data_IF_209658201602
#
_entry.id   IF_209658201602
#
_cell.length_a   1.000
_cell.length_b   1.000
_cell.length_c   1.000
_cell.angle_alpha   90.00
_cell.angle_beta   90.00
_cell.angle_gamma   90.00
#
_symmetry.space_group_name_H-M   'P 1'
#
loop_
_entity.id
_entity.type
_entity.pdbx_description
1 polymer ?
#
# COMPACT_ATOMS: atom_id res chain seq x y z
N UNK A 1 18.46 5.42 23.69
CA UNK A 1 17.63 3.86 22.92
C UNK A 1 16.77 4.48 22.19
N UNK A 2 16.94 3.73 20.92
CA UNK A 2 16.00 4.35 19.65
C UNK A 2 14.75 3.98 19.99
N UNK A 3 13.82 4.50 19.75
CA UNK A 3 12.36 3.93 19.81
C UNK A 3 11.84 4.07 18.31
N UNK A 4 10.64 2.55 18.32
CA UNK A 4 10.48 2.64 16.71
C UNK A 4 8.56 1.92 17.24
N UNK A 5 7.92 2.95 16.49
CA UNK A 5 6.27 2.33 15.88
C UNK A 5 6.09 1.65 15.27
N UNK A 6 5.29 0.34 15.41
CA UNK A 6 5.23 -0.28 14.32
C UNK A 6 3.52 -0.22 14.22
N UNK A 7 2.84 -0.04 13.41
CA UNK A 7 1.09 -0.05 13.08
C UNK A 7 0.88 -0.97 11.67
N UNK A 8 0.11 -2.03 12.42
CA UNK A 8 -0.46 -3.13 11.31
C UNK A 8 -1.49 -3.63 11.78
N UNK A 9 -2.73 -4.01 11.30
CA UNK A 9 -3.85 -4.37 11.85
C UNK A 9 -3.77 -6.03 12.39
N UNK A 10 -2.57 -6.64 11.41
CA UNK A 10 -2.35 -7.86 11.22
C UNK A 10 -1.45 -8.31 12.16
N UNK A 11 -1.91 -8.94 13.63
CA UNK A 11 -0.86 -9.07 14.83
C UNK A 11 0.03 -10.14 14.22
N UNK A 12 0.17 -11.02 13.60
CA UNK A 12 1.30 -11.73 13.72
C UNK A 12 2.23 -11.03 12.80
N UNK A 13 2.00 -10.19 11.66
CA UNK A 13 2.99 -9.45 10.85
C UNK A 13 3.58 -8.59 12.11
N UNK A 14 2.66 -7.84 12.88
CA UNK A 14 3.06 -6.84 13.59
C UNK A 14 4.28 -7.44 14.85
N UNK A 15 3.57 -8.49 14.92
CA UNK A 15 4.72 -8.89 16.45
C UNK A 15 6.10 -9.90 15.75
N UNK A 16 5.79 -10.11 14.52
CA UNK A 16 7.01 -10.77 13.71
C UNK A 16 8.08 -9.84 13.57
N UNK A 17 7.64 -8.79 12.76
CA UNK A 17 8.53 -7.76 12.55
C UNK A 17 8.96 -7.02 13.93
N UNK A 18 8.15 -6.55 15.26
CA UNK A 18 9.05 -6.26 16.45
C UNK A 18 9.58 -7.21 16.90
N UNK A 19 9.36 -8.24 17.29
CA UNK A 19 10.70 -9.66 17.28
C UNK A 19 12.01 -9.36 16.57
N UNK A 20 11.56 -9.17 15.30
CA UNK A 20 13.10 -9.39 14.29
C UNK A 20 13.78 -7.53 14.82
N UNK A 21 12.94 -6.75 14.78
CA UNK A 21 13.78 -5.22 15.18
C UNK A 21 14.19 -5.26 16.47
N UNK A 22 13.60 -6.08 17.87
CA UNK A 22 14.25 -6.29 19.11
C UNK A 22 15.35 -6.84 19.08
N UNK A 23 15.48 -7.64 18.68
CA UNK A 23 16.86 -9.02 18.25
C UNK A 23 17.86 -7.89 17.59
N UNK A 24 17.58 -6.69 16.89
CA UNK A 24 19.06 -5.93 16.71
C UNK A 24 19.36 -5.05 17.76
N UNK A 25 19.28 -5.21 18.85
CA UNK A 25 19.89 -5.00 20.23
C UNK A 25 19.18 -3.37 20.49
N UNK A 26 19.66 -2.28 21.08
CA UNK A 26 19.30 -1.16 21.73
C UNK A 26 18.37 -0.44 20.97
N UNK A 27 17.08 -1.17 20.31
CA UNK A 27 15.78 -0.88 19.78
C UNK A 27 14.75 -0.68 20.48
N UNK A 28 13.68 0.27 21.39
CA UNK A 28 12.34 -0.73 21.97
C UNK A 28 11.52 0.09 20.90
N UNK A 29 10.86 -0.67 20.55
CA UNK A 29 9.63 -1.06 19.63
C UNK A 29 8.00 -1.07 20.45
N UNK A 30 7.30 -0.32 20.34
CA UNK A 30 6.30 -0.33 20.90
C UNK A 30 5.18 -0.81 19.00
N UNK A 31 4.09 -1.21 19.83
CA UNK A 31 2.87 -1.64 18.44
C UNK A 31 1.65 -0.96 18.44
N UNK A 32 1.52 -0.71 17.78
CA UNK A 32 -0.08 -0.32 17.50
C UNK A 32 -1.09 -1.34 16.40
N UNK A 33 -2.04 -1.13 16.62
CA UNK A 33 -3.32 -2.26 15.94
C UNK A 33 -4.02 -1.38 14.87
N UNK A 34 -3.99 -0.10 14.96
CA UNK A 34 -4.50 0.69 14.07
C UNK A 34 -3.96 1.83 13.70
N UNK A 35 -4.20 2.85 12.80
CA UNK A 35 -4.22 3.91 12.69
C UNK A 35 -3.92 5.11 13.98
N UNK A 36 -5.42 5.10 14.14
CA UNK A 36 -5.91 5.50 15.30
C UNK A 36 -4.77 5.57 16.56
N UNK A 37 -4.75 4.49 16.93
CA UNK A 37 -3.69 4.18 18.29
C UNK A 37 -2.55 4.32 18.17
N UNK A 38 -1.85 4.71 16.72
CA UNK A 38 -0.58 5.12 16.22
C UNK A 38 -0.21 6.09 16.57
N UNK A 39 -1.38 7.44 15.85
CA UNK A 39 -1.67 8.66 16.53
C UNK A 39 -1.49 8.65 17.70
N UNK A 40 -2.57 8.54 18.48
CA UNK A 40 -2.61 8.78 20.14
C UNK A 40 -1.55 8.08 20.52
N UNK A 41 -0.66 7.41 20.49
CA UNK A 41 0.58 6.56 21.06
C UNK A 41 1.86 8.08 20.97
N UNK A 42 1.79 8.37 19.72
CA UNK A 42 2.98 9.07 19.05
C UNK A 42 2.44 10.41 19.96
N UNK A 43 1.01 11.07 20.24
CA UNK A 43 1.03 12.51 20.60
C UNK A 43 1.11 12.31 22.59
N UNK A 44 1.06 10.74 22.59
CA UNK A 44 1.12 10.54 24.54
C UNK A 44 2.39 10.39 25.01
N UNK A 45 3.21 9.83 23.73
CA UNK A 45 4.34 9.44 24.39
C UNK A 45 5.75 9.78 23.81
N UNK A 46 5.35 11.29 22.62
CA UNK A 46 6.09 11.79 21.91
C UNK A 46 6.59 10.87 20.64
N UNK A 47 7.59 11.89 19.72
CA UNK A 47 8.02 10.93 18.50
C UNK A 47 8.30 10.11 18.85
N UNK A 48 8.85 8.97 17.71
CA UNK A 48 9.80 7.88 17.43
C UNK A 48 10.81 8.33 16.42
N UNK A 49 11.92 7.87 16.40
CA UNK A 49 13.34 7.81 16.07
C UNK A 49 12.75 7.31 14.32
N UNK A 50 11.90 6.14 14.15
CA UNK A 50 11.27 5.62 13.11
C UNK A 50 9.54 5.16 13.21
N UNK A 51 8.53 5.07 12.77
CA UNK A 51 6.84 5.02 12.18
C UNK A 51 7.23 4.06 11.10
N UNK A 52 6.76 3.60 11.40
CA UNK A 52 6.40 2.05 10.49
C UNK A 52 4.47 1.81 10.35
N UNK A 53 3.64 2.60 9.26
CA UNK A 53 2.69 2.50 8.97
C UNK A 53 1.80 0.87 7.56
N UNK A 54 1.31 0.15 8.55
CA UNK A 54 0.31 -0.56 6.88
C UNK A 54 0.02 0.44 6.31
N UNK A 55 0.15 0.17 4.87
CA UNK A 55 -1.32 1.01 3.72
C UNK A 55 -2.16 0.47 3.98
N UNK A 56 -2.75 -1.03 4.58
CA UNK A 56 -3.80 -1.32 4.38
C UNK A 56 -5.01 -1.20 5.37
N UNK A 57 -3.90 -0.67 6.65
CA UNK A 57 -4.97 -0.92 8.01
C UNK A 57 -5.96 0.28 8.01
N UNK A 58 -7.04 -0.03 9.00
CA UNK A 58 -7.87 0.62 9.36
C UNK A 58 -7.77 1.99 9.65
N UNK A 59 -8.39 3.34 8.70
CA UNK A 59 -8.00 4.74 8.96
C UNK A 59 -6.73 5.44 8.13
N UNK A 60 -5.90 4.26 7.72
CA UNK A 60 -5.04 4.62 6.92
C UNK A 60 -5.30 5.07 5.44
N UNK A 61 -4.81 5.73 4.88
CA UNK A 61 -4.98 6.77 3.01
C UNK A 61 -3.48 7.48 2.90
N UNK A 62 -3.65 7.12 2.04
CA UNK A 62 -2.99 7.62 1.06
C UNK A 62 -3.29 8.93 0.72
N UNK A 63 -3.00 10.60 0.53
CA UNK A 63 -1.50 10.72 1.22
C UNK A 63 -1.62 10.96 2.82
N UNK A 64 -3.41 11.76 3.09
CA UNK A 64 -4.04 12.21 4.33
C UNK A 64 -2.94 11.78 5.44
N UNK A 65 -3.23 10.35 5.41
CA UNK A 65 -2.60 9.16 6.53
C UNK A 65 -0.84 9.32 6.70
N UNK A 66 -0.69 9.54 5.56
CA UNK A 66 1.10 9.89 5.82
C UNK A 66 1.39 11.42 6.26
N UNK A 67 0.66 12.07 5.87
CA UNK A 67 1.16 13.76 6.08
C UNK A 67 0.81 13.92 7.35
N UNK A 68 -0.17 13.65 7.99
CA UNK A 68 -0.83 13.22 9.56
C UNK A 68 0.52 13.17 10.33
N UNK A 69 0.72 11.58 10.23
CA UNK A 69 1.53 11.15 10.92
C UNK A 69 2.81 11.86 10.44
N UNK A 70 3.55 12.12 9.89
CA UNK A 70 4.57 13.14 9.92
C UNK A 70 4.88 14.36 10.64
N UNK A 71 3.75 14.83 10.21
CA UNK A 71 3.25 16.22 11.25
C UNK A 71 3.48 15.75 12.74
N UNK A 72 1.93 14.70 12.88
CA UNK A 72 2.52 14.02 14.78
C UNK A 72 3.59 13.69 14.93
N UNK A 73 4.19 13.16 13.68
CA UNK A 73 5.98 12.48 14.88
C UNK A 73 6.89 13.57 14.64
N UNK A 74 6.25 15.07 14.42
CA UNK A 74 7.71 16.14 14.55
C UNK A 74 8.58 15.84 13.29
N UNK A 75 8.00 15.36 11.93
CA UNK A 75 8.93 15.35 10.81
C UNK A 75 9.87 14.43 10.65
N UNK A 76 9.90 13.56 11.87
CA UNK A 76 11.04 12.53 11.73
C UNK A 76 10.26 11.18 10.89
N UNK A 77 11.09 10.58 10.64
CA UNK A 77 11.14 9.44 9.74
C UNK A 77 10.02 8.36 9.82
N UNK A 78 8.85 8.11 8.92
CA UNK A 78 7.80 7.64 8.75
C UNK A 78 7.78 7.06 7.32
N UNK A 79 7.75 5.85 7.76
CA UNK A 79 7.80 4.48 6.35
C UNK A 79 6.30 3.87 6.07
N UNK A 80 6.38 3.47 4.85
CA UNK A 80 4.91 2.33 4.66
C UNK A 80 5.32 0.92 4.74
N UNK A 81 4.80 0.24 5.06
CA UNK A 81 4.95 -1.04 4.63
C UNK A 81 3.36 -1.71 3.89
N UNK A 82 3.71 -2.76 3.44
CA UNK A 82 2.32 -2.90 2.53
C UNK A 82 2.45 -4.53 2.17
N UNK A 83 1.73 -5.26 2.04
CA UNK A 83 1.47 -6.41 1.82
C UNK A 83 1.53 -6.73 0.60
N UNK A 84 1.12 -5.45 -0.25
CA UNK A 84 0.34 -5.86 -2.09
C UNK A 84 2.03 -4.69 -2.16
N UNK A 85 2.99 -5.42 -3.20
CA UNK A 85 4.01 -5.25 -3.59
C UNK A 85 3.12 -4.07 -5.11
N UNK A 86 2.79 -3.09 -4.56
CA UNK A 86 2.36 -2.25 -5.82
C UNK A 86 3.25 -0.89 -5.92
N UNK A 87 4.47 -0.99 -7.57
CA UNK A 87 5.18 0.48 -7.39
C UNK A 87 4.22 1.67 -7.51
N UNK A 88 3.42 1.36 -8.06
CA UNK A 88 2.42 3.02 -7.61
C UNK A 88 2.27 3.58 -6.32
N UNK A 89 1.93 2.87 -5.47
CA UNK A 89 1.66 2.86 -3.84
C UNK A 89 2.87 3.40 -3.46
N UNK A 90 4.36 2.54 -4.08
CA UNK A 90 5.39 3.07 -3.42
C UNK A 90 5.77 3.90 -3.91
N UNK A 91 5.66 4.30 -5.03
CA UNK A 91 5.58 6.21 -5.94
C UNK A 91 5.15 7.12 -5.16
N UNK A 92 3.51 6.65 -4.73
CA UNK A 92 2.75 7.61 -4.44
C UNK A 92 3.08 8.34 -2.50
N UNK A 93 3.53 6.94 -2.46
CA UNK A 93 3.88 7.17 -0.73
C UNK A 93 5.35 8.11 -0.60
N UNK A 94 6.26 7.74 -1.70
CA UNK A 94 7.75 8.99 -1.49
C UNK A 94 7.41 9.60 -2.23
N UNK A 95 6.08 10.13 -2.78
CA UNK A 95 5.64 11.62 -2.89
C UNK A 95 5.63 12.34 -2.65
N UNK A 96 4.32 11.43 -1.20
CA UNK A 96 3.61 12.31 -0.31
C UNK A 96 5.29 12.59 0.85
N UNK A 97 6.45 11.84 0.16
CA UNK A 97 7.37 12.52 1.89
C UNK A 97 7.70 11.41 2.16
N UNK A 98 7.30 9.77 2.54
CA UNK A 98 7.55 8.77 2.94
C UNK A 98 9.07 8.67 3.29
N UNK A 99 9.66 8.53 4.28
CA UNK A 99 10.84 8.53 4.58
C UNK A 99 11.08 6.82 3.65
N UNK A 100 10.50 5.89 3.44
CA UNK A 100 10.29 4.38 3.02
C UNK A 100 9.48 3.98 2.67
N UNK A 101 9.15 2.45 1.79
CA UNK A 101 8.33 1.10 1.48
C UNK A 101 9.26 0.08 1.72
N UNK A 102 8.50 -0.44 2.38
CA UNK A 102 8.83 -1.71 2.28
C UNK A 102 7.41 -3.00 2.51
N UNK A 103 7.83 -4.25 1.74
CA UNK A 103 7.02 -5.07 1.20
C UNK A 103 7.01 -5.83 2.55
N UNK A 104 5.79 -6.35 3.01
CA UNK A 104 5.42 -7.18 4.65
C UNK A 104 6.68 -8.76 3.63
N UNK A 105 7.25 -8.83 2.54
CA UNK A 105 7.16 -10.14 2.25
C UNK A 105 8.83 -9.98 2.17
N UNK A 106 9.28 -9.02 2.68
CA UNK A 106 10.98 -8.48 2.91
C UNK A 106 11.67 -9.34 3.80
N UNK A 107 12.96 -9.51 3.23
CA UNK A 107 13.86 -10.78 3.98
C UNK A 107 14.38 -10.09 5.55
N UNK A 108 13.87 -10.62 6.79
CA UNK A 108 14.79 -10.33 7.75
C UNK A 108 16.04 -8.98 7.82
N UNK A 109 16.62 -9.96 7.36
CA UNK A 109 18.57 -9.33 7.21
C UNK A 109 18.15 -7.91 6.18
N UNK A 110 17.14 -7.77 5.09
CA UNK A 110 17.03 -6.78 4.60
C UNK A 110 16.19 -5.50 5.10
N UNK A 111 15.37 -6.13 6.30
CA UNK A 111 14.46 -5.10 6.83
C UNK A 111 15.44 -4.42 7.93
N UNK A 112 16.30 -5.39 8.79
CA UNK A 112 17.25 -4.70 9.30
C UNK A 112 17.95 -3.95 8.57
N UNK A 113 18.76 -3.71 7.26
CA UNK A 113 19.58 -3.25 6.98
C UNK A 113 18.79 -1.91 6.17
N UNK A 114 17.20 -1.90 6.38
CA UNK A 114 16.30 -0.78 5.60
C UNK A 114 15.91 0.16 6.73
N UNK A 115 15.57 -0.31 8.03
CA UNK A 115 15.40 0.27 9.10
C UNK A 115 16.45 1.05 9.73
N UNK A 116 17.86 0.48 9.53
CA UNK A 116 18.90 1.04 9.91
C UNK A 116 19.39 2.16 8.91
N UNK A 117 19.03 2.26 7.43
CA UNK A 117 19.04 3.22 6.40
C UNK A 117 18.44 4.71 6.77
N UNK A 118 17.13 3.82 7.24
CA UNK A 118 15.88 5.30 7.40
C UNK A 118 16.17 5.68 8.50
N UNK A 119 16.61 5.06 9.49
CA UNK A 119 17.30 6.01 11.01
C UNK A 119 18.41 6.98 10.52
N UNK A 120 19.24 6.00 9.95
CA UNK A 120 19.87 7.56 9.72
C UNK A 120 19.75 8.83 8.59
N UNK A 121 18.50 8.84 8.35
CA UNK A 121 17.59 10.17 7.64
C UNK A 121 18.08 9.10 5.41
N UNK A 122 18.23 7.96 5.71
CA UNK A 122 18.02 7.80 4.13
C UNK A 122 16.86 7.44 3.57
N UNK A 123 16.35 7.15 2.57
CA UNK A 123 15.32 6.64 1.65
C UNK A 123 15.04 5.17 1.39
N UNK A 124 14.49 4.56 1.68
CA UNK A 124 14.56 3.04 1.75
C UNK A 124 13.36 3.03 0.23
N UNK A 125 13.38 2.28 -0.63
CA UNK A 125 12.51 1.49 -1.67
C UNK A 125 13.22 0.20 -1.98
N UNK A 126 12.59 -0.86 -1.71
CA UNK A 126 13.31 -1.94 -3.00
C UNK A 126 13.78 -1.61 -4.31
N UNK A 127 14.91 -1.45 -4.88
CA UNK A 127 15.47 -1.92 -6.29
C UNK A 127 14.45 -2.04 -7.40
N UNK A 128 13.71 -3.14 -7.41
CA UNK A 128 12.63 -3.21 -8.55
C UNK A 128 11.33 -2.18 -8.62
N UNK A 129 11.12 -1.78 -7.63
CA UNK A 129 10.19 -0.51 -7.42
C UNK A 129 10.97 0.62 -8.83
N UNK A 130 12.32 1.05 -8.31
CA UNK A 130 12.62 1.86 -9.18
C UNK A 130 12.90 2.12 -10.17
N UNK A 131 13.52 0.72 -10.84
CA UNK A 131 13.49 0.22 -12.29
C UNK A 131 12.60 -0.50 -13.08
N UNK A 132 11.26 -0.05 -12.62
CA UNK A 132 9.93 -0.36 -12.85
C UNK A 132 9.79 1.11 -13.40
N UNK A 133 10.63 1.67 -14.60
CA UNK A 133 10.20 2.75 -15.35
C UNK A 133 8.99 2.87 -15.12
N UNK A 134 8.65 4.75 -15.02
CA UNK A 134 7.31 4.98 -14.55
C UNK A 134 6.53 4.33 -15.80
N UNK A 135 5.67 3.11 -15.77
CA UNK A 135 5.38 2.01 -16.26
C UNK A 135 4.11 3.01 -16.35
N UNK A 136 4.15 3.47 -17.53
CA UNK A 136 3.12 4.60 -18.23
C UNK A 136 2.02 4.60 -17.70
N UNK A 137 1.68 5.04 -16.19
CA UNK A 137 0.53 5.91 -15.55
C UNK A 137 -0.18 6.85 -17.04
N UNK A 138 0.22 6.55 -18.24
CA UNK A 138 0.43 7.12 -19.18
C UNK A 138 -1.00 6.36 -19.50
N UNK A 139 -2.04 6.78 -19.32
CA UNK A 139 -4.00 6.59 -18.91
C UNK A 139 -3.69 4.91 -19.85
N UNK A 140 -4.41 4.49 -18.53
CA UNK A 140 -5.09 3.71 -18.83
C UNK A 140 -6.41 3.76 -19.40
N UNK A 141 -6.80 4.34 -20.46
CA UNK A 141 -7.67 4.43 -21.33
C UNK A 141 -8.64 3.60 -21.91
N UNK A 142 -9.20 3.26 -20.66
CA UNK A 142 -10.48 2.29 -20.60
C UNK A 142 -11.93 3.28 -21.47
N UNK A 143 -12.07 2.61 -22.29
CA UNK A 143 -12.72 3.61 -22.98
C UNK A 143 -14.15 3.13 -21.89
N UNK A 144 -15.69 3.97 -22.13
CA UNK A 144 -17.02 4.34 -21.30
C UNK A 144 -17.35 2.76 -20.87
N UNK A 145 -17.50 1.72 -22.18
CA UNK A 145 -18.10 0.37 -22.06
C UNK A 145 -16.70 -0.38 -21.55
N UNK A 146 -15.61 -0.03 -21.41
CA UNK A 146 -14.95 -0.94 -20.39
C UNK A 146 -14.96 -0.39 -19.11
N UNK A 147 -14.81 0.60 -18.58
CA UNK A 147 -15.06 1.41 -17.74
C UNK A 147 -16.52 1.14 -16.93
N UNK A 148 -17.75 0.99 -17.19
CA UNK A 148 -18.84 0.04 -17.15
C UNK A 148 -18.74 -1.38 -16.44
N UNK A 149 -18.25 -1.97 -17.76
CA UNK A 149 -17.81 -3.35 -16.99
C UNK A 149 -16.91 -3.80 -15.76
N UNK A 150 -16.11 -2.69 -15.84
CA UNK A 150 -15.04 -3.03 -14.78
C UNK A 150 -16.22 -2.63 -13.26
N UNK A 151 -16.87 -1.28 -13.33
CA UNK A 151 -17.49 -1.09 -12.27
C UNK A 151 -18.48 -2.83 -11.99
N UNK A 152 -19.00 -3.10 -12.68
CA UNK A 152 -20.03 -4.42 -12.71
C UNK A 152 -18.98 -5.38 -11.96
N UNK A 153 -18.01 -5.44 -12.87
CA UNK A 153 -16.58 -6.62 -11.82
C UNK A 153 -16.58 -6.10 -11.08
N UNK A 154 -15.97 -4.67 -9.92
CA UNK A 154 -15.43 -4.79 -9.12
C UNK A 154 -17.38 -4.82 -7.84
N UNK A 155 -18.56 -4.37 -8.21
CA UNK A 155 -19.40 -5.03 -7.68
C UNK A 155 -19.83 -6.59 -7.77
N UNK A 156 -18.84 -7.32 -8.01
CA UNK A 156 -18.78 -8.62 -7.87
C UNK A 156 -20.12 -9.39 -8.79
N UNK A 157 -20.62 -8.97 -10.00
CA UNK A 157 -21.71 -9.04 -11.01
C UNK A 157 -20.93 -10.15 -12.36
N UNK A 158 -21.78 -11.41 -12.00
CA UNK A 158 -21.35 -12.18 -13.05
C UNK A 158 -21.35 -11.36 -14.47
N UNK A 159 -20.87 -12.35 -15.74
CA UNK A 159 -20.73 -11.43 -17.24
C UNK A 159 -22.71 -11.06 -17.63
N UNK A 160 -23.25 -12.42 -16.99
CA UNK A 160 -24.49 -11.71 -17.89
C UNK A 160 -25.37 -10.69 -16.94
N UNK A 161 -25.14 -10.55 -15.94
CA UNK A 161 -26.05 -9.53 -14.80
C UNK A 161 -25.18 -7.94 -15.51
N UNK A 162 -23.90 -8.46 -15.84
CA UNK A 162 -23.08 -6.98 -16.36
C UNK A 162 -23.71 -6.87 -17.57
N UNK A 163 -24.24 -8.15 -18.48
CA UNK A 163 -24.44 -7.62 -19.87
C UNK A 163 -26.28 -7.63 -19.86
N UNK A 164 -27.37 -7.73 -18.87
CA UNK A 164 -28.66 -7.27 -18.31
C UNK A 164 -28.36 -6.02 -17.96
N UNK A 165 -27.39 -5.09 -16.83
CA UNK A 165 -27.17 -4.26 -16.84
C UNK A 165 -26.72 -2.85 -18.06
N UNK A 166 -26.43 -3.42 -18.63
CA UNK A 166 -25.51 -2.29 -19.62
C UNK A 166 -26.24 -2.87 -21.04
N UNK A 167 -27.53 -3.59 -21.21
CA UNK A 167 -27.97 -3.89 -22.49
C UNK A 167 -27.37 -4.05 -23.63
N UNK A 168 -26.40 -5.25 -23.12
CA UNK A 168 -25.44 -5.83 -24.26
C UNK A 168 -25.59 -7.41 -24.10
N UNK A 169 -25.14 -8.08 -25.07
CA UNK A 169 -25.09 -9.64 -24.94
C UNK A 169 -23.81 -9.84 -23.94
N UNK A 170 -24.28 -11.01 -23.57
CA UNK A 170 -22.96 -11.54 -22.74
C UNK A 170 -21.21 -11.80 -23.43
N UNK A 171 -21.73 -12.36 -24.68
CA UNK A 171 -20.16 -12.25 -25.41
C UNK A 171 -20.07 -11.30 -25.29
N UNK A 172 -20.37 -9.89 -25.51
CA UNK A 172 -19.93 -8.74 -25.65
C UNK A 172 -19.25 -8.11 -24.51
N UNK A 173 -19.76 -8.97 -23.28
CA UNK A 173 -19.27 -8.49 -21.95
C UNK A 173 -17.59 -9.41 -21.55
N UNK A 174 -17.95 -10.67 -21.89
CA UNK A 174 -16.22 -11.53 -22.22
C UNK A 174 -15.12 -10.42 -23.02
N UNK A 175 -15.42 -10.11 -24.22
CA UNK A 175 -14.71 -8.98 -24.99
C UNK A 175 -14.02 -8.00 -24.02
N UNK A 176 -15.03 -6.99 -23.72
CA UNK A 176 -14.60 -6.53 -23.09
C UNK A 176 -13.90 -6.61 -21.22
N UNK A 177 -14.45 -7.52 -20.84
CA UNK A 177 -13.33 -8.25 -19.94
C UNK A 177 -12.06 -8.74 -20.15
N UNK A 178 -12.09 -9.29 -21.53
CA UNK A 178 -10.27 -9.59 -21.70
C UNK A 178 -9.99 -8.50 -21.98
N UNK A 179 -10.65 -7.50 -23.05
CA UNK A 179 -9.96 -6.07 -23.19
C UNK A 179 -9.17 -4.98 -21.74
N UNK A 180 -10.13 -5.09 -21.01
CA UNK A 180 -9.53 -4.44 -20.09
C UNK A 180 -8.72 -4.92 -18.62
N UNK A 181 -8.85 -6.34 -19.10
CA UNK A 181 -7.54 -6.91 -18.12
C UNK A 181 -6.21 -6.85 -18.61
N UNK A 182 -6.34 -7.05 -20.18
CA UNK A 182 -4.93 -6.74 -20.37
C UNK A 182 -4.49 -5.02 -20.42
N UNK A 183 -5.30 -4.37 -20.38
CA UNK A 183 -4.88 -2.60 -20.73
C UNK A 183 -4.42 -2.49 -18.85
N UNK A 184 -5.38 -3.30 -17.78
CA UNK A 184 -4.92 -3.22 -16.21
C UNK A 184 -3.73 -4.32 -16.11
N UNK A 185 -3.73 -4.80 -17.21
CA UNK A 185 -2.15 -5.76 -17.01
C UNK A 185 -2.88 -6.90 -15.57
N UNK A 186 -4.16 -7.27 -15.64
CA UNK A 186 -4.80 -8.21 -14.71
C UNK A 186 -4.78 -9.30 -15.40
N UNK A 187 -4.25 -10.67 -14.44
CA UNK A 187 -4.18 -11.98 -14.49
C UNK A 187 -5.24 -12.92 -14.79
N UNK A 188 -6.32 -12.39 -13.66
CA UNK A 188 -7.72 -12.86 -13.92
C UNK A 188 -8.68 -11.42 -13.01
N UNK A 189 -10.33 -11.82 -13.19
CA UNK A 189 -11.24 -10.90 -12.61
C UNK A 189 -11.19 -10.17 -11.92
N UNK A 190 -10.61 -11.15 -10.42
CA UNK A 190 -10.68 -10.37 -8.98
C UNK A 190 -9.08 -9.70 -9.07
N UNK A 191 -8.10 -10.05 -9.70
CA UNK A 191 -7.01 -9.19 -10.01
C UNK A 191 -7.47 -7.65 -10.63
N UNK A 192 -7.92 -7.71 -11.67
CA UNK A 192 -8.87 -6.72 -12.46
C UNK A 192 -9.66 -5.49 -11.78
N UNK A 193 -10.25 -6.10 -10.66
CA UNK A 193 -11.41 -5.17 -9.54
C UNK A 193 -10.04 -4.70 -8.44
N UNK A 194 -9.05 -5.48 -7.96
CA UNK A 194 -8.29 -4.47 -7.07
C UNK A 194 -7.40 -3.97 -7.56
N UNK A 195 -6.87 -3.94 -8.84
CA UNK A 195 -6.14 -3.33 -9.34
C UNK A 195 -7.22 -1.76 -9.65
N UNK A 196 -8.60 -1.66 -10.22
CA UNK A 196 -9.53 -0.95 -10.42
C UNK A 196 -9.62 0.06 -8.93
N UNK A 197 -9.76 -0.58 -7.61
CA UNK A 197 -9.38 -0.10 -6.27
C UNK A 197 -8.18 0.48 -5.72
N UNK A 198 -6.62 -0.10 -6.05
CA UNK A 198 -5.69 0.42 -5.72
C UNK A 198 -5.46 1.75 -6.47
N UNK A 199 -6.33 1.82 -7.89
CA UNK A 199 -5.88 3.44 -9.24
C UNK A 199 -7.05 3.92 -8.81
N UNK A 200 -7.92 4.06 -8.08
CA UNK A 200 -9.44 4.92 -8.25
C UNK A 200 -9.66 5.11 -9.14
N UNK A 201 -10.09 3.75 -9.66
CA UNK A 201 -10.68 3.81 -11.24
C UNK A 201 -12.21 3.87 -10.98
N UNK A 202 -12.69 3.34 -9.84
CA UNK A 202 -14.17 3.14 -9.38
C UNK A 202 -14.55 3.18 -8.27
#
# INVERSE_FOLDING_TARGET
>A
MTRILIADDHDLVRETLAAYLRDMGDLHVDQASNFQEAMAMIEKTGSYELVMLDYTMPGMKLPEGLLKAMETNEELPVAIISGTASPDVARRALSAGASGFLPKTIAPETLISAVQHLLKGGIYTPQHFLDSAPGNTADIHLTPREMDVLRGICEGKANKEIARDLDVQEVTVKLHVKTLSRKLQARNRTHAAMIARDKDLV
#
